data_IF_688085516852
#
_entry.id   IF_688085516852
#
_cell.length_a   1.000
_cell.length_b   1.000
_cell.length_c   1.000
_cell.angle_alpha   90.00
_cell.angle_beta   90.00
_cell.angle_gamma   90.00
#
_symmetry.space_group_name_H-M   'P 1'
#
loop_
_entity.id
_entity.type
_entity.pdbx_description
1 polymer ?
#
# COMPACT_ATOMS: atom_id res chain seq x y z
N UNK A 1 -17.79 -4.28 -19.90
CA UNK A 1 -17.36 -2.37 -18.39
C UNK A 1 -15.79 -2.69 -18.65
N UNK A 2 -15.30 -1.76 -18.65
CA UNK A 2 -13.77 -1.97 -18.97
C UNK A 2 -13.40 -1.65 -17.15
N UNK A 3 -12.78 -2.55 -17.44
CA UNK A 3 -11.92 -3.05 -15.74
C UNK A 3 -11.17 -1.56 -15.15
N UNK A 4 -11.79 -1.08 -14.26
CA UNK A 4 -11.15 0.39 -13.56
C UNK A 4 -9.52 0.05 -12.94
N UNK A 5 -9.26 1.28 -13.49
CA UNK A 5 -7.64 1.61 -13.16
C UNK A 5 -7.26 1.20 -11.94
N UNK A 6 -6.16 0.65 -11.37
CA UNK A 6 -5.97 0.05 -9.74
C UNK A 6 -4.79 1.57 -9.95
N UNK A 7 -4.80 1.80 -8.28
CA UNK A 7 -4.38 2.69 -8.45
C UNK A 7 -3.55 2.24 -6.91
N UNK A 8 -1.89 2.13 -6.64
CA UNK A 8 -1.79 2.03 -5.34
C UNK A 8 -1.33 3.29 -4.46
N UNK A 9 -2.18 2.91 -3.47
CA UNK A 9 -2.27 4.25 -2.26
C UNK A 9 -0.90 3.99 -1.17
N UNK A 10 0.27 4.70 -1.95
CA UNK A 10 1.24 4.37 -1.00
C UNK A 10 1.56 5.27 0.55
N UNK A 11 1.89 4.46 1.27
CA UNK A 11 1.90 5.61 2.61
C UNK A 11 2.88 4.81 3.78
N UNK A 12 2.72 5.58 4.85
CA UNK A 12 3.74 5.43 5.92
C UNK A 12 5.87 6.29 5.89
N UNK A 13 6.31 4.61 6.01
CA UNK A 13 8.23 5.23 5.49
C UNK A 13 9.02 4.92 6.86
N UNK A 14 10.17 4.88 6.24
CA UNK A 14 11.19 5.33 7.54
C UNK A 14 11.67 6.52 7.72
N UNK A 15 10.90 7.35 8.55
CA UNK A 15 10.49 8.61 8.34
C UNK A 15 9.75 9.49 9.76
N UNK A 16 10.31 10.39 10.55
CA UNK A 16 9.87 10.88 11.39
C UNK A 16 8.51 11.20 10.96
N UNK A 17 8.18 11.36 10.00
CA UNK A 17 6.61 11.66 9.23
C UNK A 17 6.15 10.87 9.09
N UNK A 18 6.41 9.32 9.58
CA UNK A 18 4.97 8.51 9.29
C UNK A 18 4.10 8.39 9.65
N UNK A 19 3.77 8.88 10.69
CA UNK A 19 2.37 9.44 11.20
C UNK A 19 1.42 10.07 10.61
N UNK A 20 2.30 11.43 10.08
CA UNK A 20 1.42 12.43 9.34
C UNK A 20 1.05 11.72 8.13
N UNK A 21 1.77 11.08 7.36
CA UNK A 21 1.74 9.97 6.22
C UNK A 21 0.75 9.19 6.19
N UNK A 22 0.51 8.67 7.24
CA UNK A 22 -0.78 7.20 7.89
C UNK A 22 -2.00 8.34 7.81
N UNK A 23 -1.90 9.65 8.55
CA UNK A 23 -3.34 10.21 8.71
C UNK A 23 -3.53 10.96 7.77
N UNK A 24 -2.76 11.36 6.41
CA UNK A 24 -3.03 12.11 4.91
C UNK A 24 -3.24 10.43 4.27
N UNK A 25 -3.07 9.58 4.14
CA UNK A 25 -3.58 8.24 3.46
C UNK A 25 -4.82 7.87 4.07
N UNK A 26 -5.24 8.04 5.07
CA UNK A 26 -6.50 7.68 5.50
C UNK A 26 -7.83 8.82 5.02
N UNK A 27 -6.98 10.10 4.90
CA UNK A 27 -7.63 11.53 4.39
C UNK A 27 -8.21 10.85 2.95
N UNK A 28 -7.26 10.72 2.35
CA UNK A 28 -7.58 10.13 0.75
C UNK A 28 -8.58 9.01 0.34
N UNK A 29 -7.91 7.97 1.38
CA UNK A 29 -8.32 6.33 0.77
C UNK A 29 -10.15 6.61 1.30
N UNK A 30 -10.61 7.55 2.40
CA UNK A 30 -11.96 7.76 2.83
C UNK A 30 -12.89 8.51 1.44
N UNK A 31 -12.30 9.54 0.37
CA UNK A 31 -12.44 10.32 -0.10
C UNK A 31 -12.61 10.01 -1.62
N UNK A 32 -11.58 8.94 -1.71
CA UNK A 32 -11.17 8.31 -3.09
C UNK A 32 -12.68 7.95 -4.07
N UNK A 33 -12.86 7.96 -5.08
CA UNK A 33 -14.21 7.61 -5.77
C UNK A 33 -13.08 6.33 -6.39
N UNK A 34 -14.05 5.27 -5.60
CA UNK A 34 -14.12 3.66 -5.33
C UNK A 34 -15.04 3.09 -6.84
N UNK A 35 -15.53 3.96 -6.87
CA UNK A 35 -16.43 3.37 -8.50
C UNK A 35 -15.21 4.02 -9.67
N UNK A 36 -14.62 4.76 -9.52
CA UNK A 36 -13.50 5.09 -10.97
C UNK A 36 -12.44 4.18 -10.65
N UNK A 37 -11.73 3.91 -9.29
CA UNK A 37 -10.67 3.63 -9.11
C UNK A 37 -10.73 2.51 -8.16
N UNK A 38 -9.79 1.12 -9.03
CA UNK A 38 -9.47 0.17 -7.85
C UNK A 38 -8.29 0.14 -6.80
N UNK A 39 -8.40 1.09 -5.55
CA UNK A 39 -7.14 1.31 -4.70
C UNK A 39 -6.57 0.37 -3.86
N UNK A 40 -5.30 0.05 -4.04
CA UNK A 40 -4.47 -0.84 -3.30
C UNK A 40 -3.85 0.19 -2.34
N UNK A 41 -3.77 -0.67 -0.94
CA UNK A 41 -3.00 0.26 0.12
C UNK A 41 -1.84 -0.10 0.61
N UNK A 42 -0.88 0.00 -0.09
CA UNK A 42 0.62 -0.27 0.28
C UNK A 42 1.07 0.18 1.53
N UNK A 43 1.41 0.09 2.65
CA UNK A 43 2.19 0.49 3.89
C UNK A 43 3.79 0.22 3.70
N UNK A 44 4.52 1.70 4.13
CA UNK A 44 5.82 1.01 4.41
C UNK A 44 5.78 1.42 5.87
N UNK A 45 6.19 0.22 6.46
CA UNK A 45 6.29 0.23 8.31
C UNK A 45 7.56 1.60 8.73
N UNK A 46 7.44 1.73 10.00
CA UNK A 46 8.78 2.67 10.43
C UNK A 46 10.67 2.00 10.26
N UNK A 47 10.29 0.33 9.84
CA UNK A 47 11.53 -0.79 9.28
C UNK A 47 12.07 -0.44 7.94
N UNK A 48 10.99 0.03 7.26
CA UNK A 48 11.41 0.45 5.68
C UNK A 48 10.54 -1.10 4.86
N UNK A 49 10.12 -1.58 5.38
CA UNK A 49 9.42 -2.79 4.91
C UNK A 49 8.23 -2.53 4.37
N UNK A 50 7.36 -2.49 3.22
CA UNK A 50 6.59 -2.74 2.44
C UNK A 50 5.48 -3.50 2.54
N UNK A 51 4.05 -3.60 2.72
CA UNK A 51 3.12 -4.40 3.05
C UNK A 51 1.89 -3.91 2.35
N UNK A 52 1.34 -5.12 1.19
CA UNK A 52 -0.20 -5.01 1.10
C UNK A 52 -0.92 -5.60 1.97
N UNK A 53 -1.81 -4.39 2.11
CA UNK A 53 -3.21 -5.12 2.79
C UNK A 53 -4.51 -4.61 2.77
N UNK A 54 -5.37 -4.58 3.77
CA UNK A 54 -6.71 -3.37 3.67
C UNK A 54 -6.67 -2.43 4.39
N UNK A 55 -7.49 -1.79 5.12
CA UNK A 55 -7.77 -0.71 5.72
C UNK A 55 -6.92 -1.11 7.04
N UNK A 56 -6.96 -1.70 7.59
CA UNK A 56 -6.65 -1.95 8.87
C UNK A 56 -5.03 -1.58 9.02
N UNK A 57 -4.15 -1.36 7.73
CA UNK A 57 -3.02 -0.73 7.52
C UNK A 57 -2.83 0.33 7.98
N UNK A 58 -3.81 1.52 7.98
CA UNK A 58 -4.16 2.84 8.68
C UNK A 58 -4.81 2.73 10.29
N UNK A 59 -4.87 1.90 10.75
CA UNK A 59 -5.45 1.66 11.90
C UNK A 59 -4.36 1.21 12.59
N UNK A 60 -2.98 1.39 12.60
CA UNK A 60 -1.81 0.57 13.37
C UNK A 60 -1.33 -0.53 12.74
N UNK A 61 -2.16 -1.12 12.05
CA UNK A 61 -1.86 -2.58 11.84
C UNK A 61 -0.80 -2.97 11.10
N UNK A 62 -0.30 -1.27 10.29
CA UNK A 62 1.10 -1.46 9.48
C UNK A 62 1.98 -1.88 10.91
N UNK A 63 1.83 -0.68 11.71
CA UNK A 63 3.53 -0.81 13.12
C UNK A 63 3.29 -2.26 13.39
N UNK A 64 1.74 -2.95 13.80
CA UNK A 64 1.84 -4.20 14.40
C UNK A 64 2.50 -5.14 13.18
N UNK A 65 3.07 -5.10 11.99
CA UNK A 65 3.52 -5.91 11.15
C UNK A 65 2.24 -6.64 10.10
N UNK A 66 0.72 -6.12 10.10
CA UNK A 66 -0.22 -6.58 9.35
C UNK A 66 0.03 -6.46 7.62
N UNK A 67 -0.43 -7.22 7.13
CA UNK A 67 -0.72 -7.71 5.53
C UNK A 67 0.86 -8.10 5.15
N UNK A 68 0.68 -8.19 3.71
CA UNK A 68 1.64 -9.32 3.24
C UNK A 68 3.04 -8.16 3.08
N UNK A 69 3.91 -8.95 3.13
CA UNK A 69 5.45 -8.49 2.74
C UNK A 69 5.48 -8.24 1.21
N UNK A 70 6.21 -7.27 0.55
CA UNK A 70 6.14 -6.91 -0.76
C UNK A 70 7.19 -6.46 -1.19
N UNK A 71 7.84 -6.69 -2.45
CA UNK A 71 8.72 -6.21 -3.16
C UNK A 71 8.30 -5.24 -4.31
N UNK A 72 8.55 -3.76 -4.15
CA UNK A 72 8.55 -3.16 -5.04
C UNK A 72 8.86 -3.23 -6.34
N UNK A 73 8.12 -2.63 -7.49
CA UNK A 73 8.81 -2.94 -8.76
C UNK A 73 10.23 -2.46 -9.41
N UNK A 74 10.85 -3.57 -9.76
CA UNK A 74 12.09 -3.08 -9.99
C UNK A 74 12.40 -2.36 -10.97
N UNK A 75 11.35 -1.65 -11.68
CA UNK A 75 11.73 -1.00 -12.90
C UNK A 75 10.34 -0.05 -13.16
N UNK A 76 10.07 1.02 -13.93
CA UNK A 76 9.01 1.90 -14.34
C UNK A 76 7.74 0.71 -15.52
N UNK A 77 8.59 -0.02 -16.10
CA UNK A 77 7.70 -0.81 -16.70
C UNK A 77 7.07 -1.75 -16.14
N UNK A 78 7.03 -2.77 -14.71
CA UNK A 78 7.05 -3.92 -13.95
C UNK A 78 5.88 -2.75 -13.19
N UNK A 79 4.83 -3.51 -12.77
CA UNK A 79 3.87 -2.56 -12.36
C UNK A 79 2.66 -3.64 -11.48
N UNK A 80 3.73 -4.67 -11.01
CA UNK A 80 3.43 -5.63 -10.24
C UNK A 80 4.22 -5.79 -9.08
N UNK A 81 3.08 -6.19 -7.38
CA UNK A 81 3.78 -6.17 -6.41
C UNK A 81 4.43 -7.66 -6.21
N UNK A 82 5.33 -8.23 -5.81
CA UNK A 82 5.51 -9.37 -5.17
C UNK A 82 5.50 -9.55 -3.94
N UNK A 83 5.06 -10.73 -3.49
CA UNK A 83 5.45 -11.46 -1.95
C UNK A 83 7.11 -11.49 -1.89
N UNK A 84 7.39 -11.33 -1.06
CA UNK A 84 8.72 -11.46 -0.27
C UNK A 84 9.23 -12.55 -0.38
N UNK A 85 8.70 -13.32 0.14
CA UNK A 85 9.12 -14.81 0.40
C UNK A 85 9.21 -15.93 -0.86
N UNK A 86 7.69 -15.54 -1.26
CA UNK A 86 7.40 -16.67 -2.50
C UNK A 86 7.65 -16.04 -3.58
N UNK A 87 7.63 -15.16 -4.27
CA UNK A 87 8.06 -13.98 -5.24
C UNK A 87 6.86 -14.35 -6.04
N UNK A 88 5.54 -14.45 -5.60
CA UNK A 88 3.78 -14.77 -6.22
C UNK A 88 3.50 -12.99 -6.31
N UNK A 89 3.27 -12.81 -7.37
CA UNK A 89 2.13 -11.71 -7.94
C UNK A 89 0.90 -12.24 -6.59
N UNK A 90 1.07 -10.05 -6.04
CA UNK A 90 0.13 -9.80 -5.08
C UNK A 90 -0.87 -9.20 -5.60
N UNK A 91 -0.31 -8.34 -7.37
CA UNK A 91 -1.55 -7.55 -7.75
C UNK A 91 -1.25 -7.82 -9.54
#
# INVERSE_FOLDING_TARGET
MSARPVVALVFGGASPEHDVSLVSARGIFERVDRGRWDVRLVGVDRGGQPRLGDESLLDGGLDRGEGIPVRWPACPADRTLREQDTGRIVT
#
